data_IF_163598611758
#
_entry.id   IF_163598611758
#
_cell.length_a   1.000
_cell.length_b   1.000
_cell.length_c   1.000
_cell.angle_alpha   90.00
_cell.angle_beta   90.00
_cell.angle_gamma   90.00
#
_symmetry.space_group_name_H-M   'P 1'
#
loop_
_entity.id
_entity.type
_entity.pdbx_description
1 polymer ?
#
# COMPACT_ATOMS: atom_id res chain seq x y z
N UNK A 1 -30.07 -11.75 43.33
CA UNK A 1 -30.14 -9.90 42.77
C UNK A 1 -29.25 -9.40 42.36
N UNK A 2 -29.07 -9.23 41.08
CA UNK A 2 -27.43 -8.84 39.71
C UNK A 2 -26.89 -7.92 40.64
N UNK A 3 -25.75 -7.59 40.12
CA UNK A 3 -25.02 -8.15 39.00
C UNK A 3 -23.65 -7.59 38.88
N UNK A 4 -22.67 -8.17 39.26
CA UNK A 4 -21.41 -7.46 38.98
C UNK A 4 -21.26 -6.97 37.69
N UNK A 5 -21.08 -5.77 37.69
CA UNK A 5 -20.88 -4.86 36.63
C UNK A 5 -19.32 -5.56 35.67
N UNK A 6 -19.90 -5.83 34.74
CA UNK A 6 -18.80 -6.18 34.10
C UNK A 6 -17.27 -5.53 33.16
N UNK A 7 -16.50 -5.83 33.68
CA UNK A 7 -15.73 -4.68 33.51
C UNK A 7 -15.47 -5.02 32.19
N UNK A 8 -16.04 -4.02 31.09
CA UNK A 8 -15.59 -3.52 29.86
C UNK A 8 -13.53 -3.29 29.67
N UNK A 9 -12.98 -3.89 30.09
CA UNK A 9 -12.14 -3.85 29.30
C UNK A 9 -11.83 -4.19 27.78
N UNK A 10 -12.08 -2.65 27.52
CA UNK A 10 -11.93 -2.44 25.94
C UNK A 10 -10.07 -2.16 26.36
N UNK A 11 -9.44 -3.19 25.74
CA UNK A 11 -8.26 -2.77 25.83
C UNK A 11 -8.16 -2.56 24.48
N UNK A 12 -7.39 -0.79 25.14
CA UNK A 12 -7.34 0.64 23.71
C UNK A 12 -6.95 -0.17 22.45
N UNK A 13 -7.71 -0.82 21.55
CA UNK A 13 -7.56 -0.98 20.32
C UNK A 13 -6.75 0.23 19.52
N UNK A 14 -5.31 -0.04 19.80
CA UNK A 14 -4.51 1.05 18.90
C UNK A 14 -4.78 0.76 17.81
N UNK A 15 -5.82 1.55 16.96
CA UNK A 15 -5.92 0.90 15.69
C UNK A 15 -4.49 1.56 14.89
N UNK A 16 -3.97 0.80 14.46
CA UNK A 16 -2.90 0.45 13.79
C UNK A 16 -2.76 1.30 12.50
N UNK A 17 -2.00 2.45 12.43
CA UNK A 17 -2.16 3.22 11.54
C UNK A 17 -0.64 3.12 10.62
N UNK A 18 -0.77 2.79 10.13
CA UNK A 18 0.23 2.42 8.54
C UNK A 18 0.38 3.88 7.40
N UNK A 19 1.38 3.81 6.89
CA UNK A 19 1.53 5.03 6.44
C UNK A 19 1.94 4.31 5.16
N UNK A 20 2.29 4.29 3.63
CA UNK A 20 2.58 4.48 2.34
C UNK A 20 3.13 5.78 1.98
N UNK A 21 4.52 5.76 1.30
CA UNK A 21 4.86 6.90 0.28
C UNK A 21 4.84 5.80 -1.09
N UNK A 22 4.74 6.76 -2.44
CA UNK A 22 5.48 6.56 -3.63
C UNK A 22 5.91 7.78 -4.13
N UNK A 23 6.99 8.29 -5.42
CA UNK A 23 7.89 9.08 -5.76
C UNK A 23 6.75 8.80 -7.38
N UNK A 24 6.52 9.91 -7.58
CA UNK A 24 5.88 10.23 -8.93
C UNK A 24 6.87 10.03 -10.25
N UNK A 25 6.29 9.53 -11.27
CA UNK A 25 7.28 9.84 -12.67
C UNK A 25 6.60 10.33 -13.56
N UNK A 26 7.17 11.04 -14.25
CA UNK A 26 6.97 11.63 -15.67
C UNK A 26 6.60 10.90 -16.63
N UNK A 27 6.18 9.01 -16.56
CA UNK A 27 5.42 8.39 -17.53
C UNK A 27 6.67 7.40 -17.85
N UNK A 28 5.95 6.24 -18.93
CA UNK A 28 6.94 5.05 -18.99
C UNK A 28 7.45 5.79 -20.19
N UNK A 29 9.10 5.82 -20.04
CA UNK A 29 10.07 6.40 -21.11
C UNK A 29 10.34 4.75 -22.67
N UNK A 30 10.38 3.36 -21.68
CA UNK A 30 10.42 2.59 -22.16
C UNK A 30 9.13 1.33 -21.54
N UNK A 31 8.35 1.01 -22.37
CA UNK A 31 7.55 0.05 -22.11
C UNK A 31 7.41 -0.98 -22.86
N UNK A 32 8.04 -2.18 -22.84
CA UNK A 32 7.57 -3.55 -23.65
C UNK A 32 8.12 -4.78 -22.93
N UNK A 33 7.55 -5.48 -23.95
CA UNK A 33 8.90 -6.91 -24.36
C UNK A 33 9.39 -6.93 -25.67
N UNK A 34 10.81 -7.39 -25.04
CA UNK A 34 12.05 -6.94 -25.94
C UNK A 34 12.97 -8.59 -25.51
N UNK A 35 13.20 -9.00 -27.06
CA UNK A 35 14.35 -9.64 -27.48
C UNK A 35 15.35 -9.90 -27.10
N UNK A 36 16.26 -10.94 -26.91
CA UNK A 36 17.69 -10.78 -26.23
C UNK A 36 18.19 -11.90 -27.68
N UNK A 37 19.34 -11.81 -27.72
CA UNK A 37 20.02 -12.63 -29.14
C UNK A 37 19.80 -14.27 -28.47
N UNK A 38 19.92 -14.51 -27.63
CA UNK A 38 19.15 -16.03 -27.32
C UNK A 38 18.28 -16.06 -27.39
N UNK A 39 16.87 -15.07 -27.59
CA UNK A 39 15.50 -15.36 -27.93
C UNK A 39 14.64 -15.17 -27.30
N UNK A 40 15.29 -14.69 -25.90
CA UNK A 40 14.33 -14.78 -24.50
C UNK A 40 13.55 -13.40 -24.17
N UNK A 41 12.74 -13.41 -24.07
CA UNK A 41 11.64 -12.30 -23.48
C UNK A 41 11.91 -11.60 -22.44
N UNK A 42 12.22 -10.40 -22.27
CA UNK A 42 12.09 -9.45 -20.98
C UNK A 42 11.04 -8.75 -21.23
N UNK A 43 10.35 -8.33 -19.78
CA UNK A 43 10.07 -7.31 -19.40
C UNK A 43 10.48 -5.98 -19.43
N UNK A 44 10.65 -4.67 -20.00
CA UNK A 44 11.64 -4.08 -19.90
C UNK A 44 10.36 -2.64 -19.12
N UNK A 45 10.72 -1.99 -18.41
CA UNK A 45 10.38 -0.48 -17.84
C UNK A 45 11.36 -0.10 -17.46
N UNK A 46 11.18 1.21 -17.67
CA UNK A 46 12.28 2.67 -17.34
C UNK A 46 10.79 4.18 -17.72
N UNK A 47 11.12 4.30 -16.14
CA UNK A 47 10.48 5.59 -15.78
C UNK A 47 11.35 6.58 -15.47
N UNK A 48 11.13 7.96 -15.18
CA UNK A 48 12.02 9.29 -14.63
C UNK A 48 11.14 9.71 -13.44
N UNK A 49 12.02 9.62 -12.83
CA UNK A 49 11.60 10.41 -11.14
C UNK A 49 11.63 11.69 -11.14
N UNK A 50 10.03 12.12 -10.71
CA UNK A 50 9.61 14.07 -10.30
C UNK A 50 10.50 13.99 -9.71
N UNK A 51 11.44 14.79 -9.29
CA UNK A 51 12.01 15.75 -7.74
C UNK A 51 10.70 16.20 -7.34
N UNK A 52 10.34 15.88 -5.94
CA UNK A 52 9.66 16.73 -4.97
C UNK A 52 7.94 15.98 -5.14
N UNK A 53 7.85 15.30 -6.18
CA UNK A 53 6.73 14.85 -6.40
C UNK A 53 6.61 13.51 -5.96
N UNK A 54 5.57 13.26 -4.30
CA UNK A 54 5.04 12.10 -4.42
C UNK A 54 3.33 11.97 -3.96
N UNK A 55 3.13 10.46 -3.89
CA UNK A 55 2.07 10.13 -3.38
C UNK A 55 1.93 9.80 -2.04
N UNK A 56 1.17 9.86 -0.93
CA UNK A 56 1.43 9.37 0.14
C UNK A 56 -0.23 9.20 0.50
N UNK A 57 -0.17 7.91 1.67
CA UNK A 57 -1.54 6.90 1.82
C UNK A 57 -1.67 6.74 3.28
N UNK A 58 -2.39 7.25 3.80
CA UNK A 58 -2.27 6.42 5.27
C UNK A 58 -3.82 5.56 5.58
N UNK A 59 -3.42 4.49 6.11
CA UNK A 59 -4.54 3.32 5.98
C UNK A 59 -4.50 3.47 7.55
N UNK A 60 -5.52 2.85 8.19
CA UNK A 60 -5.95 2.62 9.61
C UNK A 60 -6.33 1.14 9.62
N UNK A 61 -6.12 0.07 10.64
CA UNK A 61 -6.81 -1.44 10.75
C UNK A 61 -8.12 -0.87 11.04
N UNK A 62 -9.26 -1.36 10.62
CA UNK A 62 -11.11 -0.93 11.05
C UNK A 62 -10.39 -2.38 11.76
N UNK A 63 -11.91 -2.51 13.16
CA UNK A 63 -12.03 -3.60 14.09
C UNK A 63 -12.73 -4.76 13.52
N UNK A 64 -13.64 -3.89 12.08
CA UNK A 64 -14.00 -5.09 10.91
C UNK A 64 -13.23 -5.64 10.29
N UNK A 65 -12.84 -6.61 10.49
CA UNK A 65 -12.03 -7.36 9.48
C UNK A 65 -12.40 -8.08 7.42
N UNK A 66 -13.14 -7.01 7.35
CA UNK A 66 -14.23 -6.77 6.45
C UNK A 66 -13.38 -5.93 5.01
N UNK A 67 -11.80 -6.37 4.68
CA UNK A 67 -11.77 -5.09 3.21
C UNK A 67 -12.92 -5.34 2.46
N UNK A 68 -13.33 -4.11 2.49
CA UNK A 68 -14.63 -3.68 0.88
C UNK A 68 -13.32 -3.23 0.05
N UNK A 69 -13.54 -4.47 -1.27
CA UNK A 69 -13.04 -3.69 -2.35
C UNK A 69 -13.76 -3.06 -3.73
#
# INVERSE_FOLDING_TARGET
MAGARDLMSDGISTSSVGTGTAIAHHGELIQGVFKDDGGRLHRGLVTLPIAGLRSEATFARSDDDAILV
#
